data_IF_371692220974
#
_entry.id   IF_371692220974
#
_cell.length_a   1.000
_cell.length_b   1.000
_cell.length_c   1.000
_cell.angle_alpha   90.00
_cell.angle_beta   90.00
_cell.angle_gamma   90.00
#
_symmetry.space_group_name_H-M   'P 1'
#
loop_
_entity.id
_entity.type
_entity.pdbx_description
1 polymer ?
#
# COMPACT_ATOMS: atom_id res chain seq x y z
N UNK A 1 14.74 6.97 13.44
CA UNK A 1 13.33 6.35 13.02
C UNK A 1 12.85 7.44 12.77
N UNK A 2 11.38 6.92 11.55
CA UNK A 2 10.52 7.65 11.56
C UNK A 2 10.05 8.73 12.16
N UNK A 3 9.45 10.03 12.17
CA UNK A 3 8.52 10.42 13.20
C UNK A 3 7.27 9.90 13.05
N UNK A 4 6.88 8.99 13.58
CA UNK A 4 5.44 8.44 13.00
C UNK A 4 4.15 9.47 13.90
N UNK A 5 4.45 10.23 14.82
CA UNK A 5 3.41 11.28 15.06
C UNK A 5 3.04 12.20 13.52
N UNK A 6 4.27 12.74 13.25
CA UNK A 6 4.52 13.61 12.03
C UNK A 6 3.67 12.72 10.55
N UNK A 7 3.96 11.47 10.90
CA UNK A 7 3.25 10.78 9.67
C UNK A 7 1.60 10.82 9.73
N UNK A 8 1.50 10.47 10.95
CA UNK A 8 0.19 10.43 11.16
C UNK A 8 -0.37 11.10 11.38
N UNK A 9 -0.18 12.26 11.77
CA UNK A 9 -0.88 14.18 11.30
C UNK A 9 -1.11 14.31 9.71
N UNK A 10 -0.10 14.09 8.80
CA UNK A 10 -0.09 14.14 7.38
C UNK A 10 -0.96 13.52 7.09
N UNK A 11 -1.71 12.27 7.42
CA UNK A 11 -3.31 11.54 6.85
C UNK A 11 -4.40 12.08 7.71
N UNK A 12 -4.20 13.47 8.33
CA UNK A 12 -5.80 13.58 9.05
C UNK A 12 -6.04 14.87 8.11
N UNK A 13 -6.78 15.00 8.49
CA UNK A 13 -8.15 15.61 7.42
C UNK A 13 -9.22 16.13 7.72
N UNK A 14 -9.45 17.50 8.55
CA UNK A 14 -10.97 18.10 8.81
C UNK A 14 -11.27 18.88 7.52
N UNK A 15 -12.49 18.27 7.46
CA UNK A 15 -13.24 19.40 6.59
C UNK A 15 -13.26 20.73 6.90
N UNK A 16 -13.10 21.72 6.26
CA UNK A 16 -12.90 23.11 6.99
C UNK A 16 -14.81 23.44 7.32
N UNK A 17 -15.84 23.12 7.44
CA UNK A 17 -16.93 23.39 7.99
C UNK A 17 -17.38 22.19 9.29
N UNK A 18 -16.30 21.40 9.27
CA UNK A 18 -16.61 20.84 10.86
C UNK A 18 -15.92 21.34 12.03
N UNK A 19 -17.24 21.31 12.68
CA UNK A 19 -16.50 21.76 14.43
C UNK A 19 -17.01 19.81 14.71
N UNK A 20 -15.66 19.64 15.45
CA UNK A 20 -15.64 18.49 16.34
C UNK A 20 -15.10 19.08 17.23
N UNK A 21 -16.43 18.67 18.23
CA UNK A 21 -16.70 18.53 19.90
C UNK A 21 -15.34 17.68 20.84
N UNK A 22 -15.29 18.29 21.76
CA UNK A 22 -14.32 17.76 22.78
C UNK A 22 -14.29 16.27 23.11
N UNK A 23 -13.44 15.67 22.87
CA UNK A 23 -14.29 14.17 22.94
C UNK A 23 -14.60 13.17 21.70
N UNK A 24 -14.96 14.17 20.72
CA UNK A 24 -15.56 13.19 19.80
C UNK A 24 -14.59 12.35 19.23
N UNK A 25 -14.66 11.52 18.27
CA UNK A 25 -13.95 9.96 18.04
C UNK A 25 -13.34 11.18 16.32
N UNK A 26 -12.24 10.81 16.32
CA UNK A 26 -11.04 11.78 15.29
C UNK A 26 -10.97 10.58 14.02
N UNK A 27 -11.16 9.22 14.07
CA UNK A 27 -10.73 8.22 13.58
C UNK A 27 -11.57 8.41 11.73
N UNK A 28 -12.55 9.22 12.12
CA UNK A 28 -13.10 9.84 10.42
C UNK A 28 -12.23 10.40 9.51
N UNK A 29 -11.53 11.16 10.29
CA UNK A 29 -10.95 12.33 9.53
C UNK A 29 -9.52 11.80 9.54
N UNK A 30 -8.78 10.71 9.85
CA UNK A 30 -7.53 9.83 8.50
C UNK A 30 -8.15 9.46 7.78
N UNK A 31 -7.02 9.76 6.72
CA UNK A 31 -7.45 9.05 5.29
C UNK A 31 -6.51 7.90 5.76
N UNK A 32 -7.04 6.49 4.79
CA UNK A 32 -6.59 5.56 4.89
C UNK A 32 -5.27 5.78 3.87
N UNK A 33 -4.39 5.12 3.87
CA UNK A 33 -2.48 4.96 3.07
C UNK A 33 -2.17 3.56 2.94
N UNK A 34 -0.76 3.91 1.96
CA UNK A 34 -0.54 2.61 1.22
C UNK A 34 -0.33 2.94 -0.20
N UNK A 35 -0.21 1.56 -1.20
CA UNK A 35 -0.14 1.52 -2.21
C UNK A 35 -1.18 1.01 -3.26
N UNK A 36 -1.32 1.55 -4.36
CA UNK A 36 -1.95 1.20 -5.48
C UNK A 36 -1.14 0.08 -5.99
N UNK A 37 -1.44 -0.86 -6.36
CA UNK A 37 -0.76 -2.63 -6.58
C UNK A 37 -1.19 -2.57 -8.13
N UNK A 38 -0.59 -2.09 -9.30
CA UNK A 38 -1.37 -3.03 -10.71
C UNK A 38 -0.66 -4.29 -11.52
N UNK A 39 -1.43 -5.20 -11.47
CA UNK A 39 -0.66 -6.39 -12.18
C UNK A 39 -1.29 -6.55 -13.42
N UNK A 40 -0.24 -6.81 -14.09
CA UNK A 40 -0.12 -6.94 -16.02
C UNK A 40 0.26 -8.39 -16.21
N UNK A 41 0.80 -9.55 -15.54
CA UNK A 41 1.27 -10.69 -15.57
C UNK A 41 0.16 -11.65 -15.08
N UNK A 42 -0.25 -12.14 -16.40
CA UNK A 42 -1.15 -13.60 -15.93
C UNK A 42 -0.19 -14.73 -15.97
N UNK A 43 -0.69 -15.92 -15.19
CA UNK A 43 -0.53 -17.34 -15.60
C UNK A 43 0.23 -18.06 -14.54
N UNK A 44 -0.73 -19.73 -14.42
CA UNK A 44 -0.45 -20.20 -13.25
C UNK A 44 1.07 -20.23 -12.18
N UNK A 45 1.95 -20.16 -12.36
CA UNK A 45 3.01 -19.86 -12.14
C UNK A 45 3.29 -18.27 -11.55
N UNK A 46 2.39 -17.36 -12.21
CA UNK A 46 2.54 -15.75 -11.67
C UNK A 46 1.75 -15.74 -10.48
N UNK A 47 0.59 -16.50 -10.30
CA UNK A 47 -0.40 -16.15 -9.41
C UNK A 47 -0.08 -16.23 -8.28
N UNK A 48 1.00 -17.50 -7.57
CA UNK A 48 1.88 -17.90 -6.41
C UNK A 48 2.56 -16.58 -6.46
N UNK A 49 3.28 -16.44 -7.30
CA UNK A 49 4.47 -15.26 -6.88
C UNK A 49 3.68 -13.81 -6.71
N UNK A 50 2.44 -13.47 -7.17
CA UNK A 50 1.59 -12.58 -7.43
C UNK A 50 1.36 -12.45 -5.45
N UNK A 51 0.83 -13.91 -5.02
CA UNK A 51 0.17 -13.12 -3.37
C UNK A 51 1.63 -13.61 -2.68
N UNK A 52 2.73 -14.43 -3.04
CA UNK A 52 3.61 -14.03 -1.89
C UNK A 52 3.97 -12.64 -2.17
N UNK A 53 4.34 -11.94 -3.33
CA UNK A 53 4.84 -10.74 -3.23
C UNK A 53 3.77 -9.62 -2.64
N UNK A 54 2.56 -9.91 -2.20
CA UNK A 54 1.74 -9.10 -2.08
C UNK A 54 1.64 -9.17 -0.11
N UNK A 55 2.22 -10.57 0.43
CA UNK A 55 2.14 -10.88 1.77
C UNK A 55 3.77 -10.03 1.80
N UNK A 56 4.61 -10.01 1.29
CA UNK A 56 5.96 -9.65 1.70
C UNK A 56 6.23 -7.98 1.60
N UNK A 57 5.41 -7.25 1.01
CA UNK A 57 4.83 -5.61 0.95
C UNK A 57 4.02 -5.44 2.64
N UNK A 58 3.31 -6.37 2.52
CA UNK A 58 2.59 -6.31 3.97
C UNK A 58 3.51 -6.74 5.02
N UNK A 59 4.43 -7.58 4.94
CA UNK A 59 5.28 -7.77 6.47
C UNK A 59 6.14 -7.10 6.49
N UNK A 60 7.18 -6.24 5.31
CA UNK A 60 7.82 -5.52 5.14
C UNK A 60 7.53 -3.90 5.91
N UNK A 61 6.40 -3.37 5.36
CA UNK A 61 5.55 -2.24 6.24
C UNK A 61 5.57 -2.51 7.88
N UNK A 62 4.89 -3.34 7.98
CA UNK A 62 4.62 -4.24 9.41
C UNK A 62 6.07 -3.90 10.59
N UNK A 63 7.14 -4.73 9.40
CA UNK A 63 8.59 -4.84 10.15
C UNK A 63 9.47 -3.01 10.25
N UNK A 64 8.62 -2.22 9.03
CA UNK A 64 9.41 -0.43 9.28
C UNK A 64 8.37 -0.19 10.28
N UNK A 65 7.45 -0.21 10.45
CA UNK A 65 6.52 0.40 11.45
C UNK A 65 6.42 0.38 13.05
N UNK A 66 6.71 -1.10 12.93
CA UNK A 66 6.95 -1.93 14.63
C UNK A 66 8.50 -2.01 15.07
N UNK A 67 9.50 -2.04 13.46
CA UNK A 67 10.77 -3.11 14.15
C UNK A 67 11.24 -4.05 13.63
N UNK A 68 12.24 -4.81 13.83
CA UNK A 68 12.40 -5.84 13.42
C UNK A 68 12.17 -7.07 14.07
N UNK A 69 11.80 -6.67 15.72
CA UNK A 69 11.45 -7.33 16.44
C UNK A 69 10.09 -6.85 17.35
N UNK A 70 9.55 -6.45 16.53
CA UNK A 70 8.03 -5.59 16.68
C UNK A 70 8.17 -4.84 17.92
N UNK A 71 9.09 -4.34 18.39
CA UNK A 71 9.44 -3.78 19.66
C UNK A 71 8.27 -2.20 19.67
N UNK A 72 7.56 -2.19 18.61
CA UNK A 72 6.50 -0.56 18.20
C UNK A 72 5.30 -1.09 18.32
N UNK A 73 4.84 -2.47 18.09
CA UNK A 73 3.45 -3.02 17.85
C UNK A 73 2.57 -2.52 18.87
N UNK A 74 3.08 -2.37 20.21
CA UNK A 74 2.70 -2.16 21.17
C UNK A 74 2.32 -0.93 21.23
N UNK A 75 2.70 0.37 20.71
CA UNK A 75 2.55 1.49 20.50
C UNK A 75 1.58 2.02 19.71
N UNK A 76 0.68 2.53 20.54
CA UNK A 76 -0.70 3.38 19.90
C UNK A 76 -0.55 4.05 18.90
N UNK A 77 0.51 4.52 18.25
CA UNK A 77 0.86 5.10 17.32
C UNK A 77 0.97 4.39 16.08
N UNK A 78 1.84 3.43 16.26
CA UNK A 78 2.15 2.17 15.38
C UNK A 78 0.81 1.40 14.41
N UNK A 79 -0.09 1.36 15.86
CA UNK A 79 -0.89 0.56 15.60
C UNK A 79 -2.32 1.32 14.90
N UNK A 80 -2.11 2.48 15.05
CA UNK A 80 -3.47 3.46 14.08
C UNK A 80 -2.51 3.68 13.22
N UNK A 81 -1.42 3.92 12.89
CA UNK A 81 -0.64 3.70 11.57
C UNK A 81 -1.20 2.78 10.53
N UNK A 82 -1.07 1.35 11.32
CA UNK A 82 -1.07 0.24 10.33
C UNK A 82 -2.82 -0.17 10.36
N UNK A 83 -3.49 0.62 11.17
CA UNK A 83 -5.13 0.05 11.13
C UNK A 83 -5.40 1.15 9.68
N UNK A 84 -4.90 2.17 9.16
CA UNK A 84 -4.98 2.96 8.19
C UNK A 84 -4.28 2.70 6.65
N UNK A 85 -3.29 1.29 7.22
CA UNK A 85 -2.80 0.75 6.03
C UNK A 85 -3.29 -0.01 5.10
N UNK A 86 -3.87 -0.03 3.89
CA UNK A 86 -3.73 -0.64 2.88
C UNK A 86 -3.09 -1.28 1.55
N UNK A 87 -3.21 -1.99 0.92
CA UNK A 87 -3.21 -2.77 -0.07
C UNK A 87 -4.24 -2.10 -1.17
N UNK A 88 -4.23 -1.72 -2.36
CA UNK A 88 -5.39 -1.52 -3.34
C UNK A 88 -4.69 -2.13 -4.27
N UNK A 89 -5.26 -3.66 -4.65
CA UNK A 89 -5.13 -4.71 -5.62
C UNK A 89 -5.68 -4.11 -6.65
N UNK A 90 -5.29 -4.45 -7.85
CA UNK A 90 -5.35 -3.95 -8.92
C UNK A 90 -5.31 -5.19 -9.75
N UNK A 91 -6.02 -6.32 -10.56
CA UNK A 91 -5.53 -7.53 -10.44
C UNK A 91 -6.22 -8.23 -11.84
N UNK A 92 -7.53 -7.13 -12.32
CA UNK A 92 -8.77 -7.44 -13.63
C UNK A 92 -7.91 -7.79 -14.81
N UNK A 93 -7.38 -9.11 -15.69
CA UNK A 93 -6.77 -9.59 -16.89
C UNK A 93 -7.56 -8.77 -17.96
N UNK A 94 -8.91 -8.66 -17.51
CA UNK A 94 -9.88 -7.94 -19.48
C UNK A 94 -9.33 -6.76 -19.18
N UNK A 95 -8.52 -6.08 -17.92
CA UNK A 95 -8.58 -4.37 -18.37
C UNK A 95 -6.64 -4.04 -18.15
N UNK A 96 -6.15 -5.17 -17.60
CA UNK A 96 -4.95 -4.89 -16.96
C UNK A 96 -3.92 -5.63 -18.03
N UNK A 97 -4.21 -6.87 -18.64
CA UNK A 97 -3.24 -7.78 -19.25
C UNK A 97 -2.26 -7.62 -19.87
N UNK A 98 -1.04 -7.45 -20.42
CA UNK A 98 -0.06 -7.32 -21.35
C UNK A 98 0.26 -4.94 -21.14
N UNK A 99 -0.60 -4.42 -20.49
CA UNK A 99 -0.39 -3.22 -20.33
C UNK A 99 0.76 -2.84 -20.39
N UNK A 100 1.45 -2.04 -21.11
CA UNK A 100 2.35 -1.21 -20.66
C UNK A 100 2.52 0.13 -20.16
N UNK A 101 3.51 0.30 -19.17
CA UNK A 101 3.59 1.48 -18.36
C UNK A 101 2.78 2.92 -18.76
N UNK A 102 2.74 3.06 -20.29
CA UNK A 102 2.19 4.27 -20.78
C UNK A 102 0.60 4.46 -20.76
N UNK A 103 -0.16 3.06 -21.16
CA UNK A 103 -1.27 2.57 -21.19
C UNK A 103 -2.04 2.63 -19.32
N UNK A 104 -0.74 1.99 -18.40
CA UNK A 104 -1.58 2.01 -17.45
C UNK A 104 -1.14 3.66 -16.83
N UNK A 105 -0.74 4.24 -17.16
CA UNK A 105 -0.84 5.64 -16.88
C UNK A 105 -2.69 5.85 -16.91
N UNK A 106 -2.43 5.87 -18.23
CA UNK A 106 -3.88 6.23 -19.11
C UNK A 106 -5.01 5.45 -18.48
N UNK A 107 -5.19 4.06 -17.53
CA UNK A 107 -6.06 3.23 -17.16
C UNK A 107 -5.98 3.80 -15.44
N UNK A 108 -4.69 4.52 -14.93
CA UNK A 108 -4.75 5.26 -13.50
C UNK A 108 -5.82 6.60 -13.49
N UNK A 109 -5.44 7.21 -14.27
CA UNK A 109 -5.80 8.48 -14.41
C UNK A 109 -7.32 8.68 -15.01
N UNK A 110 -7.67 7.83 -16.01
CA UNK A 110 -8.86 7.52 -16.14
C UNK A 110 -10.04 6.71 -15.23
N UNK A 111 -9.63 6.38 -14.64
CA UNK A 111 -9.96 6.03 -12.88
C UNK A 111 -10.51 4.45 -14.21
N UNK A 112 -10.23 4.02 -14.84
CA UNK A 112 -10.91 2.46 -15.30
C UNK A 112 -10.96 1.27 -14.76
N UNK A 113 -10.36 1.11 -14.06
CA UNK A 113 -9.82 0.27 -12.87
C UNK A 113 -10.93 0.72 -11.85
N UNK A 114 -11.23 1.51 -11.94
CA UNK A 114 -12.01 2.36 -10.48
C UNK A 114 -11.08 3.58 -9.67
N UNK A 115 -11.72 3.94 -8.43
CA UNK A 115 -10.64 5.37 -7.90
C UNK A 115 -9.98 4.51 -6.94
N UNK A 116 -8.44 5.06 -7.82
CA UNK A 116 -7.28 4.60 -7.12
C UNK A 116 -7.76 5.11 -5.57
N UNK A 117 -7.19 4.37 -4.49
CA UNK A 117 -6.94 4.67 -3.31
C UNK A 117 -6.10 6.31 -3.15
N UNK A 118 -4.99 6.61 -3.87
CA UNK A 118 -4.20 7.55 -4.56
C UNK A 118 -4.79 8.99 -4.39
N UNK A 119 -6.11 8.31 -5.19
CA UNK A 119 -7.13 10.04 -5.61
C UNK A 119 -7.50 11.14 -4.82
N UNK A 120 -6.69 11.09 -3.37
CA UNK A 120 -7.34 12.15 -2.34
C UNK A 120 -6.13 12.22 -1.78
N UNK A 121 -4.86 11.81 -2.62
CA UNK A 121 -3.40 12.58 -2.11
C UNK A 121 -3.35 13.58 -3.20
N UNK A 122 -2.67 14.83 -2.38
CA UNK A 122 -3.04 16.14 -3.37
C UNK A 122 -1.01 16.34 -3.95
N UNK A 123 -0.26 15.40 -3.76
CA UNK A 123 0.76 15.61 -3.88
C UNK A 123 1.79 14.84 -4.63
N UNK A 124 1.71 13.35 -4.55
CA UNK A 124 2.12 12.18 -4.97
C UNK A 124 1.68 10.87 -5.26
N UNK A 125 1.23 10.82 -6.72
CA UNK A 125 0.62 9.64 -7.11
C UNK A 125 1.44 8.39 -7.61
N UNK A 126 2.09 7.56 -6.68
CA UNK A 126 2.93 6.60 -6.98
C UNK A 126 2.18 5.12 -6.52
N UNK A 127 2.07 4.21 -7.86
CA UNK A 127 1.85 3.07 -8.10
C UNK A 127 2.48 1.91 -8.01
N UNK A 128 2.47 1.05 -7.88
CA UNK A 128 3.49 0.01 -8.05
C UNK A 128 3.05 -0.82 -9.01
N UNK A 129 3.60 -1.05 -10.20
CA UNK A 129 3.40 -2.10 -11.45
C UNK A 129 4.28 -3.72 -11.17
N UNK A 130 3.45 -4.31 -11.23
CA UNK A 130 4.01 -5.66 -11.10
C UNK A 130 4.10 -6.47 -12.46
N UNK A 131 4.98 -6.24 -13.67
CA UNK A 131 4.70 -7.31 -14.65
C UNK A 131 5.93 -8.67 -14.92
N UNK A 132 5.83 -9.06 -15.80
CA UNK A 132 6.14 -10.26 -15.65
C UNK A 132 8.23 -10.45 -15.34
N UNK A 133 8.75 -9.24 -15.49
CA UNK A 133 9.80 -9.27 -14.99
C UNK A 133 9.62 -9.57 -12.97
N UNK A 134 8.88 -8.52 -12.55
CA UNK A 134 8.54 -8.72 -11.05
C UNK A 134 8.48 -10.05 -10.94
N UNK A 135 7.76 -10.43 -11.10
CA UNK A 135 6.83 -11.45 -10.80
C UNK A 135 8.14 -12.90 -10.51
N UNK A 136 8.63 -12.67 -12.02
CA UNK A 136 9.66 -13.99 -12.00
C UNK A 136 10.88 -13.91 -11.28
N UNK A 137 11.19 -12.42 -10.86
CA UNK A 137 12.62 -12.18 -9.85
C UNK A 137 12.46 -12.60 -8.59
N UNK A 138 10.82 -12.07 -8.08
CA UNK A 138 10.51 -12.71 -7.15
C UNK A 138 10.77 -14.16 -6.47
N UNK A 139 9.65 -14.48 -7.14
CA UNK A 139 9.71 -15.88 -7.44
C UNK A 139 11.01 -16.93 -7.22
N UNK A 140 12.12 -16.06 -7.72
CA UNK A 140 13.76 -16.99 -7.83
C UNK A 140 14.47 -15.69 -6.68
N UNK A 141 13.83 -15.74 -5.90
CA UNK A 141 14.97 -15.06 -4.35
C UNK A 141 15.06 -15.93 -3.90
N UNK A 142 16.59 -16.47 -3.53
CA UNK A 142 17.06 -17.65 -2.59
C UNK A 142 16.28 -17.32 -1.56
N UNK A 143 15.68 -18.70 -0.80
CA UNK A 143 14.92 -18.55 0.93
C UNK A 143 15.72 -18.25 1.41
N UNK A 144 16.59 -16.69 1.56
CA UNK A 144 17.61 -16.02 2.68
C UNK A 144 16.66 -15.98 3.80
N UNK A 145 17.00 -16.70 4.57
CA UNK A 145 16.20 -16.19 6.34
C UNK A 145 16.81 -14.95 6.37
N UNK A 146 15.71 -14.20 6.35
CA UNK A 146 15.64 -12.63 7.03
C UNK A 146 16.94 -12.66 8.57
N UNK A 147 17.78 -11.83 8.05
CA UNK A 147 18.27 -11.46 9.19
C UNK A 147 17.73 -11.68 10.57
N UNK A 148 18.01 -12.57 11.65
CA UNK A 148 17.79 -12.16 12.69
C UNK A 148 18.93 -11.71 13.47
N UNK A 149 19.02 -10.17 14.74
CA UNK A 149 20.27 -9.81 15.10
C UNK A 149 20.84 -10.73 16.09
#
# INVERSE_FOLDING_TARGET
MPNLDSFLWGQFHLPEDVIVPSGANLTPYYCDWGFTVYRTAYGPSSDEHWHALLEDIRADVLEQLTGPDGTCQAEPVAQHILSLFHLDVRSDPAVLNYLKMDALRKVCKDEVAGRPMIANQRERNYFLLVDKGVVYSHGNRPNTPRYKP
#
